data_IF_643725336560
#
_entry.id   IF_643725336560
#
_cell.length_a   1.000
_cell.length_b   1.000
_cell.length_c   1.000
_cell.angle_alpha   90.00
_cell.angle_beta   90.00
_cell.angle_gamma   90.00
#
_symmetry.space_group_name_H-M   'P 1'
#
loop_
_entity.id
_entity.type
_entity.pdbx_description
1 polymer ?
#
# COMPACT_ATOMS: atom_id res chain seq x y z
N UNK A 1 -13.93 3.42 -8.82
CA UNK A 1 -12.72 2.21 -9.35
C UNK A 1 -11.05 3.70 -10.07
N UNK A 2 -12.37 4.56 -10.65
CA UNK A 2 -11.85 6.05 -11.26
C UNK A 2 -11.40 6.94 -10.66
N UNK A 3 -11.66 7.30 -8.92
CA UNK A 3 -11.32 8.23 -8.46
C UNK A 3 -9.93 7.99 -7.76
N UNK A 4 -9.27 6.96 -7.14
CA UNK A 4 -7.97 6.56 -7.15
C UNK A 4 -7.11 6.90 -8.27
N UNK A 5 -7.58 6.65 -9.49
CA UNK A 5 -6.51 6.33 -10.70
C UNK A 5 -6.61 7.72 -10.98
N UNK A 6 -7.26 8.72 -10.82
CA UNK A 6 -7.32 10.38 -11.04
C UNK A 6 -6.41 10.88 -9.88
N UNK A 7 -6.57 10.25 -9.04
CA UNK A 7 -5.39 10.45 -7.46
C UNK A 7 -4.30 10.26 -7.84
N UNK A 8 -3.81 9.37 -8.76
CA UNK A 8 -2.48 8.97 -8.55
C UNK A 8 -2.36 9.53 -9.76
N UNK A 9 -2.13 10.00 -10.81
CA UNK A 9 -1.99 10.44 -11.78
C UNK A 9 -1.18 12.04 -11.24
N UNK A 10 -2.43 12.57 -10.41
CA UNK A 10 -2.58 13.65 -9.47
C UNK A 10 -1.20 13.79 -8.94
N UNK A 11 -0.89 12.78 -8.47
CA UNK A 11 0.65 12.78 -7.66
C UNK A 11 1.53 12.98 -8.39
N UNK A 12 1.25 12.06 -9.42
CA UNK A 12 2.56 11.78 -10.53
C UNK A 12 2.89 13.25 -10.76
N UNK A 13 1.96 13.72 -11.46
CA UNK A 13 2.07 15.16 -11.99
C UNK A 13 2.86 16.38 -10.80
N UNK A 14 3.17 16.00 -9.92
CA UNK A 14 3.45 16.80 -8.91
C UNK A 14 5.02 17.02 -9.09
N UNK A 15 5.90 18.28 -9.02
CA UNK A 15 7.10 18.10 -9.30
C UNK A 15 8.11 18.14 -7.87
N UNK A 16 6.99 18.12 -6.54
CA UNK A 16 7.91 17.72 -5.01
C UNK A 16 6.91 17.12 -4.57
N UNK A 17 6.66 15.52 -4.43
CA UNK A 17 5.79 15.22 -3.95
C UNK A 17 6.62 14.93 -2.26
N UNK A 18 5.96 14.46 -1.17
CA UNK A 18 6.01 14.33 -0.34
C UNK A 18 6.05 12.95 0.10
N UNK A 19 7.06 12.42 1.16
CA UNK A 19 7.36 11.14 1.19
C UNK A 19 6.22 10.31 1.45
N UNK A 20 4.54 10.35 2.02
CA UNK A 20 3.61 9.91 2.26
C UNK A 20 3.03 9.90 0.88
N UNK A 21 2.90 11.23 0.03
CA UNK A 21 2.78 10.86 -1.55
C UNK A 21 3.15 9.44 -2.25
N UNK A 22 4.37 9.68 -2.16
CA UNK A 22 5.54 8.66 -2.84
C UNK A 22 5.59 7.42 -2.46
N UNK A 23 5.19 7.25 -1.13
CA UNK A 23 4.57 5.90 -0.62
C UNK A 23 3.27 5.28 -1.09
N UNK A 24 2.48 6.34 -0.86
CA UNK A 24 0.93 5.88 -1.68
C UNK A 24 0.74 5.64 -2.96
N UNK A 25 1.60 6.19 -3.97
CA UNK A 25 1.85 5.96 -5.12
C UNK A 25 2.61 4.93 -6.00
N UNK A 26 3.88 4.15 -5.52
CA UNK A 26 4.48 3.40 -5.07
C UNK A 26 3.71 2.45 -4.60
N UNK A 27 3.20 1.87 -3.40
CA UNK A 27 1.96 1.33 -2.87
C UNK A 27 1.01 0.46 -4.07
N UNK A 28 0.54 2.17 -4.60
CA UNK A 28 -0.19 1.65 -5.43
C UNK A 28 0.03 1.16 -6.73
N UNK A 29 1.38 1.45 -7.64
CA UNK A 29 2.08 0.75 -8.34
C UNK A 29 2.44 -0.96 -8.22
N UNK A 30 2.89 -0.83 -6.61
CA UNK A 30 3.37 -2.60 -6.96
C UNK A 30 1.99 -2.92 -6.66
N UNK A 31 0.93 -2.73 -5.26
CA UNK A 31 0.02 -3.45 -5.22
C UNK A 31 -1.47 -3.81 -6.28
N UNK A 32 -1.79 -2.57 -7.31
CA UNK A 32 -2.65 -2.77 -7.89
C UNK A 32 -2.45 -2.82 -9.17
N UNK A 33 -0.89 -1.79 -9.80
CA UNK A 33 -0.50 -2.39 -11.15
C UNK A 33 0.27 -3.69 -11.39
N UNK A 34 0.79 -3.79 -10.25
CA UNK A 34 1.79 -4.94 -10.22
C UNK A 34 2.85 -4.45 -10.68
N UNK A 35 3.31 -3.68 -10.74
CA UNK A 35 4.71 -2.91 -11.18
C UNK A 35 5.98 -3.34 -10.89
N UNK A 36 6.89 -3.67 -11.57
CA UNK A 36 8.51 -4.25 -10.95
C UNK A 36 9.12 -3.03 -10.42
N UNK A 37 10.06 -3.11 -9.47
CA UNK A 37 10.93 -1.70 -9.37
C UNK A 37 11.17 -1.50 -10.42
N UNK A 38 12.40 -1.45 -11.01
CA UNK A 38 12.46 -0.67 -12.24
C UNK A 38 11.36 0.33 -12.71
N UNK A 39 10.43 -0.42 -13.11
CA UNK A 39 8.99 0.26 -14.16
C UNK A 39 8.57 1.20 -13.00
N UNK A 40 8.90 1.56 -11.87
CA UNK A 40 8.57 2.80 -10.73
C UNK A 40 9.52 3.80 -11.36
N UNK A 41 11.10 3.54 -11.47
CA UNK A 41 11.62 4.29 -11.40
C UNK A 41 11.95 5.51 -12.39
N UNK A 42 11.07 4.20 -13.49
CA UNK A 42 10.87 4.84 -15.26
C UNK A 42 9.38 5.91 -15.15
N UNK A 43 8.52 5.16 -14.45
CA UNK A 43 7.18 6.26 -14.32
C UNK A 43 7.87 7.28 -13.50
N UNK A 44 8.31 7.65 -12.44
CA UNK A 44 8.80 9.13 -11.42
C UNK A 44 9.91 9.63 -11.77
N UNK A 45 10.46 9.84 -13.40
CA UNK A 45 11.91 9.64 -13.08
C UNK A 45 12.39 10.92 -12.59
N UNK A 46 11.73 12.41 -12.28
CA UNK A 46 11.79 13.89 -11.67
C UNK A 46 11.63 13.44 -10.10
N UNK A 47 11.01 12.28 -9.35
CA UNK A 47 10.89 12.44 -8.10
C UNK A 47 12.62 11.79 -7.63
N UNK A 48 13.40 11.78 -6.39
CA UNK A 48 14.22 11.60 -5.76
C UNK A 48 14.05 10.02 -5.65
N UNK A 49 14.98 9.45 -6.35
CA UNK A 49 15.75 8.28 -6.19
C UNK A 49 15.58 7.55 -4.58
N UNK A 50 16.33 8.27 -3.69
CA UNK A 50 16.21 7.93 -2.42
C UNK A 50 15.18 8.01 -1.79
N UNK A 51 14.29 8.91 -2.33
CA UNK A 51 12.56 9.03 -1.43
C UNK A 51 11.91 7.75 -1.91
N UNK A 52 11.86 7.41 -3.61
CA UNK A 52 11.30 6.08 -3.45
C UNK A 52 12.18 5.10 -3.65
N UNK A 53 13.31 4.88 -3.16
CA UNK A 53 13.76 4.01 -2.37
C UNK A 53 13.36 3.42 -1.28
N UNK A 54 13.04 4.71 -0.06
CA UNK A 54 12.28 4.51 1.26
C UNK A 54 11.09 4.03 0.77
N UNK A 55 10.40 4.53 -0.28
CA UNK A 55 8.65 4.40 0.02
C UNK A 55 9.00 2.90 -0.23
N UNK A 56 10.01 1.86 -1.12
CA UNK A 56 9.83 0.45 -1.75
C UNK A 56 10.17 -0.18 -0.58
N UNK A 57 11.01 0.66 0.53
CA UNK A 57 11.21 -0.64 1.18
C UNK A 57 10.30 -0.48 2.45
N UNK A 58 9.30 0.56 2.88
CA UNK A 58 8.65 0.30 3.25
C UNK A 58 7.25 0.03 3.71
N UNK A 59 7.17 0.12 1.82
CA UNK A 59 5.77 -0.72 1.25
C UNK A 59 6.17 -2.53 1.53
N UNK A 60 7.51 -2.46 1.18
CA UNK A 60 7.97 -3.90 1.49
C UNK A 60 7.71 -4.79 2.93
N UNK A 61 7.86 -3.92 3.83
CA UNK A 61 8.23 -4.04 5.30
C UNK A 61 6.48 -4.08 5.81
N UNK A 62 6.06 -3.16 5.38
CA UNK A 62 4.32 -3.56 5.43
C UNK A 62 3.62 -4.84 4.57
N UNK A 63 4.14 -4.89 3.30
CA UNK A 63 3.74 -6.12 2.76
C UNK A 63 4.28 -7.88 3.41
N UNK A 64 5.63 -7.68 4.05
CA UNK A 64 6.28 -8.59 4.82
C UNK A 64 5.53 -8.66 6.51
N UNK A 65 5.10 -7.87 6.87
CA UNK A 65 3.95 -7.53 8.29
C UNK A 65 3.21 -9.21 8.38
N UNK A 66 3.19 -9.93 8.77
CA UNK A 66 2.43 -11.21 8.91
C UNK A 66 1.00 -10.09 9.49
N UNK A 67 -0.23 -10.56 8.55
CA UNK A 67 -1.38 -9.96 8.71
C UNK A 67 -1.64 -10.47 10.50
N UNK A 68 -2.47 -9.52 10.96
CA UNK A 68 -2.57 -9.63 12.23
C UNK A 68 -3.30 -10.93 12.63
N UNK A 69 -3.38 -11.97 13.20
CA UNK A 69 -4.03 -13.45 13.69
C UNK A 69 -5.26 -12.86 13.79
N UNK A 70 -6.41 -13.20 13.34
CA UNK A 70 -7.59 -13.03 13.58
C UNK A 70 -8.01 -14.16 14.35
N UNK A 71 -7.85 -13.86 15.86
CA UNK A 71 -8.55 -14.62 16.75
C UNK A 71 -10.38 -14.53 16.88
N UNK A 72 -10.88 -15.54 16.08
CA UNK A 72 -11.97 -15.67 16.01
C UNK A 72 -12.25 -16.24 17.53
N UNK A 73 -12.50 -15.70 18.61
CA UNK A 73 -13.31 -16.15 19.79
C UNK A 73 -14.56 -16.84 19.36
N UNK A 74 -14.45 -18.26 19.35
CA UNK A 74 -15.35 -19.17 19.43
C UNK A 74 -15.73 -18.69 20.37
N UNK A 75 -17.05 -17.89 20.88
CA UNK A 75 -18.17 -17.69 21.77
C UNK A 75 -18.76 -18.94 21.48
N UNK A 76 -18.50 -19.81 22.22
CA UNK A 76 -18.97 -21.37 22.84
C UNK A 76 -21.28 -20.42 22.94
N UNK A 77 -21.81 -21.16 22.65
CA UNK A 77 -23.12 -20.99 22.78
C UNK A 77 -23.60 -21.04 24.14
N UNK A 78 -24.29 -20.60 24.85
CA UNK A 78 -24.68 -20.53 26.55
C UNK A 78 -25.63 -21.93 26.06
N UNK A 79 -25.43 -22.88 26.63
CA UNK A 79 -26.02 -23.61 26.98
C UNK A 79 -27.28 -23.73 27.33
N UNK A 80 -27.90 -23.87 26.58
CA UNK A 80 -29.59 -23.47 26.21
C UNK A 80 -29.90 -24.42 27.66
N UNK A 81 -30.65 -23.92 28.65
CA UNK A 81 -31.16 -23.88 29.91
C UNK A 81 -32.37 -24.96 29.60
N UNK A 82 -32.35 -26.18 28.72
CA UNK A 82 -33.47 -27.23 29.04
C UNK A 82 -33.85 -27.80 30.36
N UNK A 83 -34.98 -27.40 30.77
CA UNK A 83 -36.09 -27.72 31.37
C UNK A 83 -35.93 -29.11 32.06
#
# INVERSE_FOLDING_TARGET
MDDVKKEMESLKAKLVPTSVEIIKYVRYLKNVLKYDDESIYVDVPKWKREEIEKALKEVERENSKPKPKRYYVSLKEPLDDGI
#
